data_IF_176708395511
#
_entry.id   IF_176708395511
#
_cell.length_a   1.000
_cell.length_b   1.000
_cell.length_c   1.000
_cell.angle_alpha   90.00
_cell.angle_beta   90.00
_cell.angle_gamma   90.00
#
_symmetry.space_group_name_H-M   'P 1'
#
loop_
_entity.id
_entity.type
_entity.pdbx_description
1 polymer ?
#
# COMPACT_ATOMS: atom_id res chain seq x y z
N UNK A 1 -55.49 13.28 7.86
CA UNK A 1 -54.38 13.00 7.50
C UNK A 1 -53.54 11.60 7.81
N UNK A 2 -52.59 10.90 6.65
CA UNK A 2 -51.35 9.80 6.89
C UNK A 2 -51.95 8.68 6.15
N UNK A 3 -51.57 9.11 4.82
CA UNK A 3 -50.96 7.85 4.18
C UNK A 3 -49.44 7.83 4.30
N UNK A 4 -48.55 7.02 4.95
CA UNK A 4 -47.15 7.01 5.14
C UNK A 4 -47.06 5.67 4.11
N UNK A 5 -46.67 5.80 3.28
CA UNK A 5 -45.81 4.91 2.13
C UNK A 5 -44.65 4.00 3.25
N UNK A 6 -44.85 2.40 3.96
CA UNK A 6 -43.74 1.76 4.08
C UNK A 6 -43.18 1.42 2.72
N UNK A 7 -42.37 1.81 2.50
CA UNK A 7 -41.18 1.56 2.11
C UNK A 7 -40.01 0.42 2.97
N UNK A 8 -40.51 -1.03 2.15
CA UNK A 8 -39.91 -2.26 2.91
C UNK A 8 -38.38 -2.35 2.27
N UNK A 9 -37.12 -1.86 3.39
CA UNK A 9 -35.93 -1.51 3.32
C UNK A 9 -35.91 -3.02 2.82
N UNK A 10 -34.66 -3.21 1.88
CA UNK A 10 -33.83 -4.79 1.45
C UNK A 10 -32.74 -4.52 2.40
N UNK A 11 -32.98 -6.02 2.98
CA UNK A 11 -31.79 -5.86 3.13
C UNK A 11 -31.26 -7.69 3.00
N UNK A 12 -30.10 -7.79 2.88
CA UNK A 12 -29.66 -8.74 2.35
C UNK A 12 -28.55 -9.80 3.48
N UNK A 13 -29.19 -10.92 3.58
CA UNK A 13 -28.19 -11.63 4.28
C UNK A 13 -27.02 -12.51 3.77
N UNK A 14 -25.99 -12.37 4.87
CA UNK A 14 -24.82 -12.83 4.21
C UNK A 14 -24.22 -13.98 5.63
N UNK A 15 -23.84 -15.26 5.17
CA UNK A 15 -23.30 -16.36 6.10
C UNK A 15 -21.53 -16.16 6.00
N UNK A 16 -21.42 -16.12 7.61
CA UNK A 16 -19.70 -15.62 8.15
C UNK A 16 -19.28 -17.00 7.88
N UNK A 17 -18.04 -16.91 8.50
CA UNK A 17 -16.70 -18.00 8.27
C UNK A 17 -17.60 -19.02 9.56
N UNK A 18 -18.00 -18.84 10.64
CA UNK A 18 -18.75 -19.19 11.88
C UNK A 18 -20.05 -19.61 11.47
N UNK A 19 -20.85 -19.88 10.46
CA UNK A 19 -22.23 -20.40 9.66
C UNK A 19 -23.08 -19.39 10.64
N UNK A 20 -23.01 -18.04 10.68
CA UNK A 20 -23.61 -16.91 11.49
C UNK A 20 -24.38 -16.03 10.72
N UNK A 21 -25.18 -16.16 10.41
CA UNK A 21 -26.28 -15.03 9.75
C UNK A 21 -26.06 -13.64 10.06
N UNK A 22 -25.46 -12.62 9.19
CA UNK A 22 -25.18 -11.29 9.40
C UNK A 22 -26.29 -10.38 8.60
N UNK A 23 -26.83 -9.85 9.02
CA UNK A 23 -27.80 -8.81 8.65
C UNK A 23 -27.13 -7.61 7.72
N UNK A 24 -27.07 -7.28 6.83
CA UNK A 24 -25.98 -6.70 6.16
C UNK A 24 -26.78 -5.41 5.67
N UNK A 25 -26.79 -4.10 5.93
CA UNK A 25 -27.52 -2.85 5.46
C UNK A 25 -27.42 -2.33 4.31
N UNK A 26 -27.87 -3.47 3.12
CA UNK A 26 -27.39 -2.82 1.77
C UNK A 26 -27.55 -1.31 1.42
N UNK A 27 -26.37 -1.01 1.05
CA UNK A 27 -26.42 0.76 0.32
C UNK A 27 -26.64 0.59 -0.85
N UNK A 28 -27.79 0.72 -1.67
CA UNK A 28 -27.93 0.59 -2.85
C UNK A 28 -27.09 1.47 -3.49
N UNK A 29 -25.97 1.15 -3.98
CA UNK A 29 -24.87 2.14 -5.10
C UNK A 29 -25.91 2.61 -6.40
N UNK A 30 -25.31 2.78 -7.00
CA UNK A 30 -25.97 3.66 -8.35
C UNK A 30 -25.46 3.17 -9.32
N UNK A 31 -25.90 2.76 -10.39
CA UNK A 31 -25.14 2.16 -11.60
C UNK A 31 -23.89 3.13 -11.86
N UNK A 32 -24.05 4.38 -12.20
CA UNK A 32 -22.99 5.24 -12.03
C UNK A 32 -21.23 4.79 -11.00
N UNK A 33 -22.09 4.30 -9.23
CA UNK A 33 -21.32 4.44 -8.58
C UNK A 33 -20.24 3.12 -9.01
N UNK A 34 -21.41 2.10 -9.32
CA UNK A 34 -20.66 0.59 -10.04
C UNK A 34 -19.94 0.42 -11.14
N UNK A 35 -20.50 1.73 -11.96
CA UNK A 35 -20.00 1.64 -13.38
C UNK A 35 -18.04 2.18 -13.25
N UNK A 36 -18.17 2.96 -12.40
CA UNK A 36 -17.02 3.67 -11.51
C UNK A 36 -16.00 2.71 -11.36
N UNK A 37 -16.60 2.07 -10.02
CA UNK A 37 -15.63 1.09 -9.28
C UNK A 37 -15.20 -0.26 -10.32
N UNK A 38 -16.19 -0.60 -10.95
CA UNK A 38 -15.76 -1.38 -12.08
C UNK A 38 -14.68 -0.99 -13.22
N UNK A 39 -14.31 0.49 -13.34
CA UNK A 39 -13.76 1.14 -14.26
C UNK A 39 -12.43 1.37 -13.43
N UNK A 40 -11.89 1.09 -12.24
CA UNK A 40 -10.70 0.61 -11.48
C UNK A 40 -9.66 -0.67 -11.63
N UNK A 41 -10.86 -1.44 -12.07
CA UNK A 41 -9.93 -2.98 -11.92
C UNK A 41 -10.15 -3.46 -13.60
N UNK A 42 -10.01 -2.32 -14.50
CA UNK A 42 -9.49 -2.67 -15.56
C UNK A 42 -8.09 -1.72 -16.11
N UNK A 43 -7.44 -0.64 -15.35
CA UNK A 43 -6.23 -0.08 -16.03
C UNK A 43 -4.72 -0.88 -15.69
N UNK A 44 -4.07 -1.51 -17.01
CA UNK A 44 -2.30 -1.77 -16.38
C UNK A 44 -1.92 -1.07 -16.17
N UNK A 45 -1.06 -1.33 -14.86
CA UNK A 45 -0.25 -0.29 -14.12
C UNK A 45 0.62 0.32 -15.50
N UNK A 46 0.20 1.71 -15.43
CA UNK A 46 1.21 2.45 -16.67
C UNK A 46 1.42 4.10 -15.28
N UNK A 47 3.33 4.61 -16.08
CA UNK A 47 3.53 5.80 -14.99
C UNK A 47 2.75 7.52 -14.92
N UNK A 48 3.01 8.26 -13.62
CA UNK A 48 2.82 9.74 -14.42
C UNK A 48 2.95 10.17 -15.10
N UNK A 49 2.37 11.65 -15.32
CA UNK A 49 2.33 12.42 -16.48
C UNK A 49 3.54 13.78 -16.10
N UNK A 50 4.35 13.86 -17.55
CA UNK A 50 4.00 15.94 -17.63
C UNK A 50 4.47 15.61 -19.29
N UNK A 51 3.90 16.45 -19.84
CA UNK A 51 4.61 16.71 -21.65
C UNK A 51 6.03 17.82 -21.64
N UNK A 52 5.62 18.62 -22.93
CA UNK A 52 5.24 18.23 -24.05
C UNK A 52 6.60 18.54 -25.39
N UNK A 53 6.61 17.70 -26.74
CA UNK A 53 6.77 18.46 -28.06
C UNK A 53 7.68 18.20 -29.17
N UNK A 54 7.02 17.85 -30.12
CA UNK A 54 7.57 18.17 -31.40
C UNK A 54 8.78 17.13 -32.24
N UNK A 55 8.14 16.57 -32.87
CA UNK A 55 8.14 16.32 -34.79
C UNK A 55 9.40 15.26 -34.96
N UNK A 56 8.68 14.74 -35.99
CA UNK A 56 9.25 13.85 -37.11
C UNK A 56 10.49 13.30 -37.14
N UNK A 57 10.44 12.13 -38.23
CA UNK A 57 11.30 11.65 -39.35
C UNK A 57 12.06 10.37 -38.89
N UNK A 58 11.73 9.13 -39.41
CA UNK A 58 12.38 8.21 -39.88
C UNK A 58 12.64 7.01 -38.99
N UNK A 59 12.39 5.96 -39.71
CA UNK A 59 12.64 4.44 -39.41
C UNK A 59 13.88 4.35 -39.72
N UNK A 60 14.13 2.63 -39.55
CA UNK A 60 14.18 1.96 -38.56
C UNK A 60 15.83 1.36 -38.33
N UNK A 61 15.99 1.10 -37.11
CA UNK A 61 17.75 0.09 -36.84
C UNK A 61 17.27 -1.03 -36.96
N UNK A 62 18.33 -2.44 -36.93
CA UNK A 62 18.50 -3.74 -37.36
C UNK A 62 18.69 -4.59 -36.37
N UNK A 63 18.38 -6.01 -36.60
CA UNK A 63 19.23 -7.39 -35.99
C UNK A 63 20.62 -7.39 -36.16
N UNK A 64 20.87 -8.06 -35.43
CA UNK A 64 22.23 -8.50 -35.91
C UNK A 64 22.86 -9.49 -36.90
N UNK A 65 23.80 -9.65 -37.44
CA UNK A 65 24.86 -10.93 -37.29
C UNK A 65 24.29 -11.46 -38.91
N UNK A 66 25.43 -11.58 -40.02
CA UNK A 66 26.67 -12.38 -40.05
C UNK A 66 26.53 -12.37 -41.84
N UNK A 67 28.62 -12.08 -41.32
CA UNK A 67 29.40 -12.39 -42.85
C UNK A 67 29.57 -12.25 -43.84
N UNK A 68 30.93 -11.96 -44.05
CA UNK A 68 31.39 -11.95 -45.49
C UNK A 68 31.51 -10.40 -46.08
N UNK A 69 32.71 -9.87 -46.22
CA UNK A 69 33.15 -8.58 -46.73
C UNK A 69 33.91 -9.28 -48.46
N UNK A 70 33.50 -8.70 -49.31
CA UNK A 70 34.63 -8.66 -50.70
C UNK A 70 34.59 -7.10 -51.11
N UNK A 71 36.12 -6.72 -50.83
CA UNK A 71 36.37 -7.04 -52.17
C UNK A 71 37.38 -5.65 -52.76
N UNK A 72 39.04 -5.59 -52.08
CA UNK A 72 39.65 -5.42 -53.63
C UNK A 72 39.65 -4.07 -53.94
N UNK A 73 41.32 -3.41 -54.39
CA UNK A 73 42.18 -3.78 -54.98
C UNK A 73 43.19 -2.85 -54.29
N UNK A 74 44.53 -2.95 -54.83
CA UNK A 74 45.59 -2.49 -55.75
C UNK A 74 46.56 -2.40 -54.81
N UNK A 75 48.19 -2.61 -54.97
CA UNK A 75 48.63 -3.03 -55.91
C UNK A 75 50.19 -3.28 -55.02
N UNK A 76 50.46 -4.62 -55.57
CA UNK A 76 51.54 -4.95 -56.21
C UNK A 76 53.08 -5.35 -55.22
N UNK A 77 53.80 -6.38 -56.17
CA UNK A 77 55.35 -6.51 -55.72
C UNK A 77 55.67 -7.14 -54.57
N UNK A 78 56.61 -8.32 -54.03
CA UNK A 78 57.49 -9.05 -55.59
C UNK A 78 57.74 -10.28 -54.64
N UNK A 79 58.47 -11.08 -55.53
CA UNK A 79 59.46 -12.09 -55.79
C UNK A 79 58.75 -13.44 -55.01
N UNK A 80 58.98 -14.25 -56.31
CA UNK A 80 59.20 -15.94 -56.37
C UNK A 80 59.80 -15.64 -57.68
N UNK A 81 61.12 -15.74 -58.00
CA UNK A 81 62.13 -15.49 -59.09
C UNK A 81 62.75 -17.01 -59.18
N UNK A 82 63.02 -18.03 -60.65
CA UNK A 82 62.83 -18.78 -60.77
C UNK A 82 64.12 -19.14 -60.81
N UNK A 83 64.62 -20.90 -60.73
CA UNK A 83 65.77 -21.95 -60.93
C UNK A 83 65.99 -21.98 -62.45
N UNK A 84 66.97 -21.61 -62.79
CA UNK A 84 68.09 -22.06 -64.33
C UNK A 84 68.24 -20.87 -65.20
N UNK A 85 69.73 -20.11 -65.17
CA UNK A 85 69.76 -19.64 -65.97
C UNK A 85 70.98 -20.08 -66.29
N UNK A 86 71.21 -21.62 -67.31
CA UNK A 86 72.61 -21.79 -68.19
C UNK A 86 73.20 -20.33 -68.35
N UNK A 87 74.49 -20.20 -67.55
CA UNK A 87 75.91 -19.84 -68.43
C UNK A 87 76.29 -20.47 -69.18
N UNK A 88 77.32 -19.67 -70.53
CA UNK A 88 78.13 -20.47 -71.29
C UNK A 88 79.24 -19.83 -70.73
N UNK A 89 80.55 -21.23 -70.58
CA UNK A 89 81.86 -20.88 -70.75
C UNK A 89 82.76 -19.92 -70.91
N UNK A 90 83.33 -19.51 -69.98
CA UNK A 90 84.92 -19.28 -70.00
C UNK A 90 84.88 -18.25 -69.42
N UNK A 91 86.03 -17.21 -68.71
CA UNK A 91 87.70 -17.75 -68.67
C UNK A 91 88.76 -17.14 -67.22
N UNK A 92 89.47 -18.06 -66.68
CA UNK A 92 90.24 -17.15 -66.02
C UNK A 92 90.64 -16.50 -64.94
N UNK A 93 91.28 -17.21 -63.64
CA UNK A 93 92.13 -16.90 -63.21
C UNK A 93 92.52 -15.13 -62.07
N UNK A 94 92.35 -15.62 -61.11
CA UNK A 94 92.79 -14.56 -60.02
C UNK A 94 92.15 -13.17 -59.37
N UNK A 95 90.99 -14.17 -58.02
CA UNK A 95 90.73 -13.06 -56.93
C UNK A 95 90.01 -14.23 -55.98
N UNK A 96 90.67 -14.70 -55.20
CA UNK A 96 89.59 -16.01 -54.34
C UNK A 96 89.89 -15.24 -52.88
N UNK A 97 90.77 -14.44 -52.05
CA UNK A 97 91.06 -13.90 -51.40
C UNK A 97 89.80 -12.49 -50.56
N UNK A 98 89.69 -11.80 -52.02
CA UNK A 98 89.26 -10.42 -51.63
C UNK A 98 87.65 -10.58 -51.42
N UNK A 99 87.31 -11.59 -52.48
CA UNK A 99 85.31 -11.78 -52.07
C UNK A 99 85.13 -12.32 -50.72
N UNK A 100 85.90 -12.77 -50.26
CA UNK A 100 85.06 -13.43 -48.60
C UNK A 100 85.48 -12.75 -47.46
N UNK A 101 86.37 -11.48 -47.83
CA UNK A 101 86.45 -10.55 -46.85
C UNK A 101 85.33 -9.23 -47.10
N UNK A 102 84.80 -9.25 -48.70
CA UNK A 102 83.91 -8.37 -49.20
C UNK A 102 82.62 -9.41 -48.17
N UNK A 103 82.44 -10.57 -48.30
CA UNK A 103 81.10 -11.37 -47.84
C UNK A 103 81.08 -10.80 -46.13
N UNK A 104 82.27 -11.26 -45.40
CA UNK A 104 82.38 -10.98 -44.35
C UNK A 104 82.49 -9.70 -43.81
N UNK A 105 82.23 -8.19 -44.61
CA UNK A 105 82.10 -6.68 -44.44
C UNK A 105 80.36 -6.46 -44.50
N UNK A 106 79.80 -7.08 -45.56
CA UNK A 106 78.38 -7.40 -45.84
C UNK A 106 77.64 -7.61 -44.56
N UNK A 107 78.29 -9.48 -44.32
CA UNK A 107 77.41 -9.84 -42.71
C UNK A 107 77.87 -9.00 -41.49
N UNK A 108 78.66 -8.60 -41.29
CA UNK A 108 78.98 -7.57 -40.58
C UNK A 108 78.10 -6.39 -40.46
N UNK A 109 77.85 -5.28 -41.50
CA UNK A 109 77.12 -4.41 -41.68
C UNK A 109 75.57 -4.95 -41.02
N UNK A 110 75.44 -6.34 -42.01
CA UNK A 110 73.74 -7.04 -41.60
C UNK A 110 73.53 -7.16 -40.33
N UNK A 111 74.30 -7.99 -39.31
CA UNK A 111 74.84 -7.61 -37.81
C UNK A 111 74.37 -6.42 -37.02
N UNK A 112 75.18 -5.23 -37.72
CA UNK A 112 74.42 -4.27 -36.94
C UNK A 112 73.36 -3.46 -37.32
N UNK A 113 73.15 -3.61 -38.48
CA UNK A 113 71.57 -3.48 -38.82
C UNK A 113 70.46 -4.16 -38.33
N UNK A 114 71.09 -5.45 -37.93
CA UNK A 114 69.56 -6.36 -37.11
C UNK A 114 70.27 -6.10 -35.64
N UNK A 115 71.14 -5.63 -34.76
CA UNK A 115 70.89 -5.12 -33.61
C UNK A 115 70.63 -3.86 -33.63
N UNK A 116 70.82 -2.51 -33.98
CA UNK A 116 70.33 -1.36 -33.41
C UNK A 116 68.24 -1.67 -34.24
N UNK A 117 67.70 -2.52 -35.05
CA UNK A 117 66.77 -2.54 -35.26
C UNK A 117 66.32 -3.11 -33.94
N UNK A 118 67.01 -4.12 -33.48
CA UNK A 118 66.46 -5.19 -32.20
C UNK A 118 66.64 -4.06 -30.78
N UNK A 119 67.48 -3.19 -30.84
CA UNK A 119 67.40 -2.16 -30.02
C UNK A 119 66.31 -0.90 -29.57
N UNK A 120 65.70 -0.58 -31.14
CA UNK A 120 64.85 -0.11 -31.15
C UNK A 120 63.42 -0.71 -30.85
N UNK A 121 63.69 -1.59 -31.67
CA UNK A 121 61.70 -2.66 -31.04
C UNK A 121 61.72 -3.13 -29.53
N UNK A 122 63.28 -2.94 -28.58
CA UNK A 122 62.82 -2.95 -26.78
C UNK A 122 62.74 -1.65 -26.86
N UNK A 123 63.17 -0.55 -26.59
CA UNK A 123 62.78 0.60 -25.98
C UNK A 123 61.22 1.35 -26.72
N UNK A 124 60.75 0.59 -28.01
CA UNK A 124 59.40 0.76 -28.48
C UNK A 124 58.56 -0.05 -27.32
N UNK A 125 58.69 -1.10 -27.21
CA UNK A 125 58.10 -2.16 -25.96
C UNK A 125 58.44 -1.51 -24.76
N UNK A 126 59.10 -1.34 -24.49
CA UNK A 126 59.34 -0.44 -22.90
C UNK A 126 58.68 0.73 -22.86
N UNK A 127 58.69 1.82 -24.06
CA UNK A 127 57.74 2.88 -24.06
C UNK A 127 56.23 2.55 -23.74
N UNK A 128 55.93 1.19 -24.90
CA UNK A 128 54.63 0.82 -24.72
C UNK A 128 53.84 0.22 -23.55
N UNK A 129 54.88 -0.12 -22.58
CA UNK A 129 54.77 -0.83 -21.54
C UNK A 129 54.53 0.34 -20.63
N UNK A 130 55.69 1.37 -20.35
CA UNK A 130 55.49 2.58 -19.83
C UNK A 130 53.96 3.25 -19.82
N UNK A 131 53.41 3.26 -21.08
CA UNK A 131 52.31 4.30 -21.82
C UNK A 131 51.08 3.45 -21.42
N UNK A 132 51.42 2.11 -20.85
CA UNK A 132 50.17 1.20 -20.61
C UNK A 132 50.22 0.89 -19.40
N UNK A 133 51.43 1.38 -18.39
CA UNK A 133 51.02 1.55 -16.69
C UNK A 133 50.75 2.92 -16.72
N UNK A 134 50.89 3.94 -17.19
CA UNK A 134 49.97 5.29 -17.11
C UNK A 134 48.67 5.03 -17.36
N UNK A 135 48.76 4.50 -18.90
CA UNK A 135 47.12 4.40 -19.08
C UNK A 135 45.97 3.67 -18.09
N UNK A 136 46.81 2.42 -17.57
CA UNK A 136 45.86 2.00 -16.30
C UNK A 136 45.73 2.55 -15.22
N UNK A 137 46.85 3.33 -14.88
CA UNK A 137 46.94 4.06 -13.45
C UNK A 137 45.96 5.03 -13.47
N UNK A 138 45.27 5.57 -14.75
CA UNK A 138 44.68 6.73 -15.00
C UNK A 138 43.12 6.09 -14.89
N UNK A 139 43.18 4.82 -15.33
CA UNK A 139 41.47 4.12 -15.28
C UNK A 139 41.55 3.73 -14.13
N UNK A 140 42.20 3.33 -13.18
CA UNK A 140 42.15 2.84 -12.07
C UNK A 140 41.61 3.90 -11.25
N UNK A 141 42.27 5.50 -11.36
CA UNK A 141 41.91 6.33 -10.27
C UNK A 141 40.26 6.96 -10.82
N UNK A 142 39.90 6.63 -12.17
CA UNK A 142 38.79 7.50 -12.79
C UNK A 142 37.89 6.28 -12.41
N UNK A 143 37.90 5.08 -12.36
CA UNK A 143 37.14 3.99 -11.55
C UNK A 143 36.93 3.86 -10.10
N UNK A 144 38.02 4.70 -9.71
CA UNK A 144 37.53 4.96 -7.91
C UNK A 144 36.34 6.24 -7.95
N UNK A 145 36.82 7.32 -8.68
CA UNK A 145 36.50 8.58 -8.59
C UNK A 145 34.80 8.26 -9.36
N UNK A 146 34.74 7.36 -9.98
CA UNK A 146 33.45 7.04 -10.68
C UNK A 146 32.53 6.15 -9.31
N UNK A 147 33.53 4.85 -8.49
CA UNK A 147 32.72 4.32 -7.77
C UNK A 147 32.44 5.20 -6.51
N UNK A 148 32.87 6.12 -6.32
CA UNK A 148 32.89 7.45 -5.07
C UNK A 148 31.33 7.65 -5.40
N UNK A 149 31.43 8.88 -6.73
CA UNK A 149 30.12 9.51 -6.70
C UNK A 149 29.23 8.43 -7.06
N UNK A 150 29.03 7.47 -8.11
CA UNK A 150 28.38 5.98 -7.35
C UNK A 150 27.51 5.97 -6.02
N UNK A 151 28.15 6.01 -4.99
CA UNK A 151 28.13 6.09 -3.65
C UNK A 151 27.43 6.99 -3.01
N UNK A 152 27.69 8.25 -3.09
CA UNK A 152 27.59 9.63 -3.27
C UNK A 152 26.07 10.27 -3.29
N UNK A 153 25.78 9.44 -5.01
CA UNK A 153 24.37 9.30 -5.65
C UNK A 153 23.41 8.53 -4.87
N UNK A 154 24.07 7.60 -4.33
CA UNK A 154 22.73 6.42 -3.63
C UNK A 154 22.59 7.15 -2.04
N UNK A 155 23.50 7.31 -1.56
CA UNK A 155 23.49 8.01 -0.36
C UNK A 155 22.42 9.62 -0.21
N UNK A 156 22.55 10.23 -0.75
CA UNK A 156 21.91 11.35 -1.32
C UNK A 156 20.08 11.07 -1.45
N UNK A 157 20.48 10.09 -2.42
CA UNK A 157 18.57 9.54 -2.82
C UNK A 157 17.89 8.60 -1.81
N UNK A 158 18.46 8.12 -0.96
CA UNK A 158 18.36 7.54 0.19
C UNK A 158 17.95 8.51 1.09
N UNK A 159 18.69 9.25 1.31
CA UNK A 159 18.56 10.47 2.44
C UNK A 159 17.57 11.36 2.13
N UNK A 160 17.08 11.84 0.80
CA UNK A 160 16.04 12.20 0.01
C UNK A 160 14.77 11.59 0.41
N UNK A 161 14.50 9.85 -0.03
CA UNK A 161 13.77 9.38 0.71
C UNK A 161 13.45 9.05 1.78
N UNK A 162 14.26 8.82 3.08
CA UNK A 162 14.02 9.19 3.75
C UNK A 162 13.23 10.27 4.66
N UNK A 163 13.80 11.60 4.25
CA UNK A 163 13.09 12.92 4.45
C UNK A 163 11.69 12.89 4.00
N UNK A 164 11.26 12.30 2.59
CA UNK A 164 10.26 12.36 1.99
C UNK A 164 9.10 11.05 3.19
N UNK A 165 9.98 10.03 3.62
CA UNK A 165 8.86 9.22 4.49
C UNK A 165 8.89 9.96 5.87
N UNK A 166 9.79 10.87 6.21
CA UNK A 166 9.40 11.32 7.76
C UNK A 166 8.32 12.80 6.97
N UNK A 167 8.42 13.15 6.64
CA UNK A 167 7.48 14.08 6.19
C UNK A 167 5.87 13.33 5.92
N UNK A 168 6.15 12.24 5.61
CA UNK A 168 4.81 11.30 5.32
C UNK A 168 3.82 11.32 6.63
N UNK A 169 5.51 10.29 7.54
CA UNK A 169 4.87 10.49 8.72
C UNK A 169 4.38 11.62 9.58
N UNK A 170 5.02 12.49 9.93
CA UNK A 170 4.58 13.68 10.51
C UNK A 170 2.89 14.06 10.40
N UNK A 171 3.03 13.97 9.01
CA UNK A 171 1.56 13.92 8.24
C UNK A 171 0.60 13.21 8.71
N UNK A 172 0.70 11.89 8.94
CA UNK A 172 -0.28 10.75 9.39
C UNK A 172 -0.06 11.35 10.65
N UNK A 173 0.99 11.29 11.70
CA UNK A 173 0.73 11.50 13.08
C UNK A 173 -0.09 12.55 13.40
N UNK A 174 -0.11 13.62 12.50
CA UNK A 174 -0.73 14.99 12.78
C UNK A 174 -2.01 14.57 12.95
N UNK A 175 -2.76 14.42 11.72
CA UNK A 175 -4.32 13.58 11.28
C UNK A 175 -4.76 13.00 11.91
N UNK A 176 -4.23 11.52 12.66
CA UNK A 176 -4.09 10.42 13.81
C UNK A 176 -4.63 11.12 14.82
N UNK A 177 -3.60 12.34 15.34
CA UNK A 177 -4.07 13.13 16.58
C UNK A 177 -4.93 13.87 16.38
N UNK A 178 -5.58 14.86 15.26
CA UNK A 178 -6.78 15.27 14.77
C UNK A 178 -7.91 14.43 15.22
N UNK A 179 -8.06 13.26 14.70
CA UNK A 179 -9.05 12.23 14.90
C UNK A 179 -9.17 11.69 16.20
N UNK A 180 -8.27 11.26 16.60
CA UNK A 180 -7.90 10.86 18.37
C UNK A 180 -8.59 12.07 19.37
N UNK A 181 -8.34 13.43 18.95
CA UNK A 181 -8.89 14.55 19.46
C UNK A 181 -10.83 14.12 19.20
N UNK A 182 -10.80 14.59 17.74
CA UNK A 182 -12.77 14.83 17.56
C UNK A 182 -13.34 13.36 18.32
N UNK A 183 -12.52 12.51 18.40
CA UNK A 183 -13.18 10.98 18.83
C UNK A 183 -13.51 11.13 20.05
N UNK A 184 -12.46 11.94 21.05
CA UNK A 184 -12.48 11.72 22.45
C UNK A 184 -13.87 13.22 22.67
N UNK A 185 -14.04 14.23 22.14
CA UNK A 185 -14.95 15.16 21.90
C UNK A 185 -16.24 14.40 21.65
N UNK A 186 -16.50 13.59 20.76
CA UNK A 186 -17.66 13.37 20.70
C UNK A 186 -18.21 12.16 21.48
N UNK A 187 -17.03 11.57 22.53
CA UNK A 187 -17.55 10.46 23.60
C UNK A 187 -17.59 11.21 24.94
N UNK A 188 -16.89 12.31 24.82
CA UNK A 188 -17.35 13.20 25.94
C UNK A 188 -18.38 13.96 26.41
N UNK A 189 -18.65 14.47 24.91
CA UNK A 189 -19.98 14.97 24.86
C UNK A 189 -21.61 13.82 24.48
N UNK A 190 -21.07 12.95 24.51
CA UNK A 190 -21.91 11.68 24.44
C UNK A 190 -22.26 11.66 26.07
N UNK A 191 -20.88 11.31 26.71
CA UNK A 191 -20.87 10.70 28.42
C UNK A 191 -21.87 12.09 28.89
N UNK A 192 -21.77 13.23 28.77
CA UNK A 192 -22.82 14.51 29.13
C UNK A 192 -24.07 14.18 28.70
N UNK A 193 -23.98 14.17 27.55
CA UNK A 193 -25.86 13.93 26.93
C UNK A 193 -26.29 12.88 27.87
N UNK A 194 -25.55 11.54 27.89
CA UNK A 194 -26.25 10.70 28.91
C UNK A 194 -26.48 10.57 30.44
N UNK A 195 -25.26 11.37 31.13
CA UNK A 195 -25.46 11.94 32.60
C UNK A 195 -26.93 12.69 32.77
N UNK A 196 -26.97 13.69 32.01
CA UNK A 196 -28.02 14.93 31.97
C UNK A 196 -29.65 14.26 31.76
N UNK A 197 -29.16 12.97 30.29
CA UNK A 197 -30.62 12.25 30.57
C UNK A 197 -30.85 11.48 31.59
N UNK A 198 -29.94 10.80 32.20
CA UNK A 198 -29.72 9.91 33.37
C UNK A 198 -30.67 10.81 34.29
N UNK A 199 -29.71 11.90 34.70
CA UNK A 199 -30.16 12.60 35.75
C UNK A 199 -32.15 13.75 35.35
N UNK A 200 -32.20 13.94 34.06
CA UNK A 200 -33.61 14.27 33.72
C UNK A 200 -34.82 13.49 33.83
N UNK A 201 -34.04 12.04 33.45
CA UNK A 201 -35.35 10.54 34.05
C UNK A 201 -35.85 10.55 35.54
N UNK A 202 -34.28 10.67 36.38
CA UNK A 202 -34.78 10.18 37.99
C UNK A 202 -35.25 11.60 38.44
N UNK A 203 -34.98 12.75 38.27
CA UNK A 203 -35.56 13.62 38.69
C UNK A 203 -37.35 13.68 38.11
N UNK A 204 -37.23 13.41 37.04
CA UNK A 204 -39.27 13.24 36.20
C UNK A 204 -39.85 12.09 36.85
N UNK A 205 -39.23 11.05 37.04
CA UNK A 205 -39.56 9.63 38.02
C UNK A 205 -39.73 10.51 39.02
N UNK A 206 -38.98 10.76 39.95
CA UNK A 206 -39.89 11.54 41.37
C UNK A 206 -40.54 12.32 41.39
N UNK A 207 -40.39 13.59 41.05
CA UNK A 207 -41.96 14.10 40.23
C UNK A 207 -42.86 13.28 40.14
N UNK A 208 -42.94 12.47 39.04
CA UNK A 208 -44.36 11.47 38.93
C UNK A 208 -44.71 10.58 40.22
N UNK A 209 -43.57 10.31 40.72
CA UNK A 209 -43.74 9.16 41.92
C UNK A 209 -44.53 10.43 43.09
N UNK A 210 -44.15 11.74 43.54
CA UNK A 210 -44.45 12.52 44.34
C UNK A 210 -45.83 12.98 44.07
N UNK A 211 -45.84 12.80 42.57
CA UNK A 211 -47.44 13.89 42.34
C UNK A 211 -48.18 12.69 41.69
N UNK A 212 -48.22 11.23 41.43
CA UNK A 212 -49.03 10.11 41.63
C UNK A 212 -49.76 10.12 42.72
N UNK A 213 -50.81 10.38 43.07
CA UNK A 213 -51.72 10.02 44.33
C UNK A 213 -51.69 8.65 44.49
N UNK A 214 -51.04 8.23 45.40
CA UNK A 214 -51.68 6.93 45.90
C UNK A 214 -52.82 6.54 46.21
N UNK A 215 -53.78 5.91 45.27
CA UNK A 215 -55.29 5.75 45.65
C UNK A 215 -55.11 4.91 47.03
N UNK A 216 -55.43 5.21 47.64
CA UNK A 216 -55.98 4.84 49.15
C UNK A 216 -56.85 3.19 48.56
N UNK A 217 -56.18 1.89 48.87
CA UNK A 217 -56.38 0.52 48.86
C UNK A 217 -57.51 0.32 49.90
N UNK A 218 -57.33 1.15 50.57
CA UNK A 218 -58.06 0.71 52.00
C UNK A 218 -59.43 0.15 51.85
N UNK A 219 -59.96 -1.47 52.68
CA UNK A 219 -61.58 -1.44 52.09
C UNK A 219 -62.07 -0.54 53.03
N UNK A 220 -63.19 -0.19 52.13
CA UNK A 220 -64.63 0.55 52.86
C UNK A 220 -65.23 0.22 54.14
N UNK A 221 -65.45 -1.17 54.21
CA UNK A 221 -65.95 -1.32 55.63
C UNK A 221 -64.86 -2.36 56.17
N UNK A 222 -63.86 -2.30 56.78
CA UNK A 222 -62.57 -3.42 56.79
C UNK A 222 -63.23 -4.21 57.96
N UNK A 223 -63.43 -4.22 58.94
CA UNK A 223 -64.29 -4.54 60.37
C UNK A 223 -65.28 -5.52 60.26
N UNK A 224 -66.71 -4.94 58.89
CA UNK A 224 -67.66 -5.57 58.64
C UNK A 224 -66.95 -6.68 57.36
N UNK A 225 -66.73 -6.54 56.71
CA UNK A 225 -65.69 -7.16 55.75
C UNK A 225 -64.85 -8.74 56.26
N UNK A 226 -64.29 -8.33 57.68
CA UNK A 226 -63.23 -9.42 58.42
C UNK A 226 -64.57 -10.19 58.85
N UNK A 227 -65.70 -9.57 59.47
CA UNK A 227 -66.56 -10.57 59.97
C UNK A 227 -67.59 -10.98 59.31
N UNK A 228 -67.99 -10.45 58.01
CA UNK A 228 -68.43 -11.44 57.10
C UNK A 228 -68.13 -12.60 56.12
N UNK A 229 -66.79 -12.24 55.79
CA UNK A 229 -66.20 -13.22 55.59
C UNK A 229 -65.84 -14.36 56.24
N UNK A 230 -65.82 -14.00 58.02
CA UNK A 230 -65.86 -14.54 58.85
C UNK A 230 -67.13 -15.72 58.85
N UNK A 231 -68.43 -15.44 59.13
CA UNK A 231 -69.67 -15.57 58.94
C UNK A 231 -69.57 -16.59 58.20
N UNK A 232 -69.16 -16.33 56.65
CA UNK A 232 -69.56 -17.51 55.96
C UNK A 232 -68.84 -19.02 55.66
N UNK A 233 -67.45 -18.28 55.92
CA UNK A 233 -66.69 -19.54 56.60
C UNK A 233 -66.84 -20.58 57.35
N UNK A 234 -67.62 -20.27 58.41
CA UNK A 234 -68.28 -20.47 59.48
C UNK A 234 -69.51 -21.60 59.34
N UNK A 235 -70.29 -20.68 58.35
CA UNK A 235 -71.61 -21.31 58.31
C UNK A 235 -71.89 -21.39 56.45
N UNK A 236 -71.25 -22.36 55.44
CA UNK A 236 -71.07 -22.50 54.46
C UNK A 236 -72.11 -23.07 54.15
N UNK A 237 -72.57 -24.18 54.76
CA UNK A 237 -73.87 -24.85 53.91
C UNK A 237 -75.18 -23.91 54.50
N UNK A 238 -74.97 -22.65 55.59
CA UNK A 238 -76.12 -22.65 56.23
C UNK A 238 -76.00 -20.94 56.27
N UNK A 239 -75.50 -20.52 54.82
CA UNK A 239 -75.20 -18.74 54.75
C UNK A 239 -75.93 -17.82 54.64
N UNK A 240 -77.46 -18.35 54.74
CA UNK A 240 -78.84 -17.39 54.94
C UNK A 240 -78.51 -16.86 56.61
N UNK A 241 -78.10 -17.16 57.77
CA UNK A 241 -77.85 -16.91 59.04
C UNK A 241 -76.37 -15.63 58.65
N UNK A 242 -76.11 -15.33 58.03
CA UNK A 242 -75.07 -14.14 57.59
C UNK A 242 -76.27 -13.22 56.85
N UNK A 243 -77.10 -13.08 56.84
CA UNK A 243 -77.60 -12.43 56.00
C UNK A 243 -78.19 -10.68 56.54
N UNK A 244 -77.94 -10.24 58.06
CA UNK A 244 -78.35 -9.55 58.67
C UNK A 244 -76.50 -8.78 58.73
N UNK A 245 -75.75 -10.15 58.95
CA UNK A 245 -74.09 -9.17 58.43
C UNK A 245 -74.48 -8.78 57.57
N UNK A 246 -74.24 -9.45 55.87
CA UNK A 246 -74.68 -8.97 54.89
C UNK A 246 -75.30 -7.53 54.68
N UNK A 247 -76.88 -7.62 55.03
CA UNK A 247 -76.79 -6.66 54.56
C UNK A 247 -76.79 -5.28 55.48
N UNK A 248 -75.76 -5.20 56.51
CA UNK A 248 -75.19 -3.95 57.26
C UNK A 248 -73.90 -3.91 56.33
N UNK A 249 -73.54 -5.22 56.05
CA UNK A 249 -71.95 -4.63 55.21
C UNK A 249 -72.30 -3.80 53.80
N UNK A 250 -73.20 -4.34 53.08
CA UNK A 250 -74.00 -4.04 52.06
C UNK A 250 -74.39 -2.19 52.31
N UNK A 251 -74.98 -1.84 53.40
CA UNK A 251 -75.43 -0.57 53.86
C UNK A 251 -74.24 0.19 53.66
N UNK A 252 -72.97 -0.27 54.45
CA UNK A 252 -71.65 0.65 55.03
C UNK A 252 -71.00 0.98 53.71
N UNK A 253 -70.82 -0.06 52.47
CA UNK A 253 -70.47 0.22 50.77
C UNK A 253 -71.16 1.08 50.79
N UNK A 254 -72.69 1.43 50.40
CA UNK A 254 -73.77 2.12 49.79
C UNK A 254 -73.69 3.91 50.59
N UNK A 255 -73.53 3.62 51.93
CA UNK A 255 -72.96 4.55 52.08
C UNK A 255 -71.81 5.50 51.95
N UNK A 256 -70.79 4.86 51.51
CA UNK A 256 -69.11 5.22 51.58
C UNK A 256 -69.21 5.56 50.14
N UNK A 257 -70.03 4.77 49.05
CA UNK A 257 -70.39 5.35 47.33
C UNK A 257 -71.29 6.55 47.48
N UNK A 258 -71.89 6.29 47.90
CA UNK A 258 -72.43 8.52 48.09
C UNK A 258 -71.55 9.06 48.67
N UNK A 259 -70.46 9.24 49.49
CA UNK A 259 -70.14 9.82 49.87
C UNK A 259 -68.99 10.36 49.05
N UNK A 260 -68.80 9.25 48.47
CA UNK A 260 -67.25 9.85 47.90
C UNK A 260 -68.02 9.98 46.27
N UNK A 261 -68.90 10.31 45.66
CA UNK A 261 -69.65 11.16 44.89
C UNK A 261 -69.95 12.63 45.39
N UNK A 262 -70.00 13.11 46.14
CA UNK A 262 -69.97 14.01 46.78
C UNK A 262 -68.76 15.29 46.90
N UNK A 263 -67.45 14.19 47.02
CA UNK A 263 -66.48 15.23 47.16
C UNK A 263 -65.49 14.62 46.22
N UNK A 264 -65.84 14.69 44.50
CA UNK A 264 -65.32 14.62 43.58
C UNK A 264 -66.25 15.93 42.85
#
# INVERSE_FOLDING_TARGET
MGSGESTTRKVSFGVDDEDRVRILRGIKLSEDVLQRMRGVANIPPEPSPSSPSSSSSSAPSPPKEKGASRSASSASQAKQSPQHRAQPSNKSSKSASFSKDEQRRYDRQQAILKDELAKMAEREREAAREEMVKAMTRERQQAREEAQKAKELSADEIEARAQQLQKKDSQLKALGAFYKEQLAQLEQRNLERFKESKDQFHQAASVTEASVRTHNTAPVCPGLQAQILSCYKDNKDQTLKCSDLAREYMQCINAAKKVRFFYF
#
